data_IF_489010849821
#
_entry.id   IF_489010849821
#
_cell.length_a   1.000
_cell.length_b   1.000
_cell.length_c   1.000
_cell.angle_alpha   90.00
_cell.angle_beta   90.00
_cell.angle_gamma   90.00
#
_symmetry.space_group_name_H-M   'P 1'
#
loop_
_entity.id
_entity.type
_entity.pdbx_description
1 polymer ?
#
# COMPACT_ATOMS: atom_id res chain seq x y z
N UNK A 1 29.56 10.22 -6.33
CA UNK A 1 28.52 10.92 -6.69
C UNK A 1 27.42 9.58 -6.30
N UNK A 2 26.63 9.52 -5.15
CA UNK A 2 25.56 8.55 -5.23
C UNK A 2 24.70 8.70 -5.51
N UNK A 3 24.17 7.95 -6.77
CA UNK A 3 23.23 7.51 -7.12
C UNK A 3 22.06 7.30 -6.45
N UNK A 4 21.54 8.27 -5.66
CA UNK A 4 20.39 8.23 -5.08
C UNK A 4 19.50 7.50 -5.92
N UNK A 5 19.55 5.83 -5.44
CA UNK A 5 18.79 5.23 -5.74
C UNK A 5 17.16 5.68 -5.94
N UNK A 6 17.09 6.45 -7.72
CA UNK A 6 15.64 6.55 -7.82
C UNK A 6 14.29 5.85 -6.92
N UNK A 7 14.15 6.31 -5.97
CA UNK A 7 12.49 5.97 -5.33
C UNK A 7 11.85 5.63 -6.41
N UNK A 8 11.25 4.38 -7.20
CA UNK A 8 10.65 3.74 -7.88
C UNK A 8 9.62 4.34 -7.84
N UNK A 9 8.64 5.21 -7.94
CA UNK A 9 7.69 5.77 -7.81
C UNK A 9 6.40 5.63 -9.13
N UNK A 10 5.54 4.90 -8.81
CA UNK A 10 4.88 5.10 -10.20
C UNK A 10 4.08 6.39 -9.99
N UNK A 11 4.78 6.64 -12.12
CA UNK A 11 4.25 7.52 -12.63
C UNK A 11 2.92 8.25 -12.85
N UNK A 12 2.02 7.28 -12.91
CA UNK A 12 -0.15 7.39 -12.92
C UNK A 12 -0.67 7.44 -11.94
N UNK A 13 0.26 7.17 -10.39
CA UNK A 13 0.15 7.59 -9.03
C UNK A 13 1.26 7.95 -8.26
N UNK A 14 1.59 9.21 -8.68
CA UNK A 14 3.20 9.62 -8.06
C UNK A 14 1.99 10.36 -6.93
N UNK A 15 2.38 10.47 -5.41
CA UNK A 15 2.12 11.12 -4.40
C UNK A 15 3.02 11.75 -3.33
N UNK A 16 2.71 12.61 -2.69
CA UNK A 16 3.67 13.24 -1.84
C UNK A 16 3.35 12.48 -0.29
N UNK A 17 3.78 11.85 0.50
CA UNK A 17 2.44 11.71 2.25
C UNK A 17 2.63 12.74 2.77
N UNK A 18 1.47 13.04 3.16
CA UNK A 18 1.32 14.12 4.44
C UNK A 18 1.79 13.37 5.69
N UNK A 19 1.17 12.09 5.76
CA UNK A 19 1.43 10.85 7.36
C UNK A 19 3.26 9.87 7.16
N UNK A 20 3.85 11.07 8.12
CA UNK A 20 5.20 10.64 8.09
C UNK A 20 5.45 9.14 8.00
N UNK A 21 4.71 8.60 9.20
CA UNK A 21 4.92 7.31 9.20
C UNK A 21 4.93 6.02 7.72
N UNK A 22 3.76 6.32 6.98
CA UNK A 22 3.66 6.07 5.76
C UNK A 22 5.01 6.37 4.49
N UNK A 23 5.72 7.89 4.79
CA UNK A 23 7.06 8.14 3.70
C UNK A 23 7.53 7.36 4.28
N UNK A 24 8.07 7.05 5.25
CA UNK A 24 9.32 6.73 5.98
C UNK A 24 8.85 4.79 5.73
N UNK A 25 7.76 4.06 5.49
CA UNK A 25 7.76 2.82 5.19
C UNK A 25 7.95 3.08 3.27
N UNK A 26 8.22 3.72 3.17
CA UNK A 26 8.48 4.00 1.12
C UNK A 26 9.82 3.92 1.06
N UNK A 27 10.84 5.17 2.10
CA UNK A 27 12.00 4.94 2.16
C UNK A 27 12.44 4.25 2.16
N UNK A 28 12.28 3.13 3.58
CA UNK A 28 12.55 2.28 3.58
C UNK A 28 12.96 0.89 2.98
N UNK A 29 11.79 0.99 2.30
CA UNK A 29 11.22 -0.27 1.22
C UNK A 29 10.71 -0.18 0.43
N UNK A 30 11.45 0.75 -0.78
CA UNK A 30 10.92 1.38 -2.11
C UNK A 30 10.02 0.50 -2.98
N UNK A 31 9.43 0.89 -3.94
CA UNK A 31 8.85 -0.33 -4.77
C UNK A 31 10.03 -0.85 -5.79
N UNK A 32 9.36 -2.00 -6.12
CA UNK A 32 10.04 -2.83 -7.15
C UNK A 32 9.53 -2.12 -8.18
N UNK A 33 10.16 -1.75 -9.55
CA UNK A 33 10.27 -1.65 -10.95
C UNK A 33 8.94 -2.55 -11.60
N UNK A 34 9.01 -3.65 -11.39
CA UNK A 34 7.76 -4.32 -11.39
C UNK A 34 6.19 -4.10 -11.08
N UNK A 35 6.25 -3.75 -9.68
CA UNK A 35 5.85 -3.13 -8.75
C UNK A 35 4.73 -1.93 -9.29
N UNK A 36 5.49 -0.86 -9.42
CA UNK A 36 5.68 0.17 -10.27
C UNK A 36 5.05 0.25 -12.01
N UNK A 37 5.57 -0.90 -12.62
CA UNK A 37 4.79 -0.76 -13.59
C UNK A 37 2.99 -1.46 -14.07
N UNK A 38 3.30 -2.26 -12.64
CA UNK A 38 1.81 -3.01 -12.53
C UNK A 38 0.66 -1.74 -12.32
N UNK A 39 0.98 -0.61 -11.44
CA UNK A 39 0.42 0.24 -11.17
C UNK A 39 -0.05 0.89 -12.40
N UNK A 40 1.36 1.73 -13.35
CA UNK A 40 1.26 2.53 -14.41
C UNK A 40 0.74 1.80 -15.65
N UNK A 41 0.45 0.11 -15.77
CA UNK A 41 0.16 -0.12 -16.95
C UNK A 41 -1.73 -0.30 -17.57
N UNK A 42 -1.32 0.76 -18.34
CA UNK A 42 -2.84 1.21 -19.32
C UNK A 42 -3.76 -0.40 -19.04
N UNK A 43 -5.03 -0.56 -19.23
CA UNK A 43 -5.88 -1.23 -19.05
C UNK A 43 -5.94 -2.90 -20.08
N UNK A 44 -5.47 -2.55 -21.28
CA UNK A 44 -5.34 -3.75 -22.31
C UNK A 44 -4.06 -4.23 -22.14
N UNK A 45 -2.63 -3.85 -21.48
CA UNK A 45 -1.39 -4.53 -21.57
C UNK A 45 -1.48 -5.69 -20.48
N UNK A 46 -0.67 -6.74 -20.20
CA UNK A 46 -0.54 -7.88 -19.33
C UNK A 46 0.55 -7.57 -18.87
N UNK A 47 1.42 -7.60 -17.61
CA UNK A 47 2.85 -8.05 -17.03
C UNK A 47 2.82 -9.90 -16.87
N UNK A 48 3.78 -10.05 -17.57
CA UNK A 48 4.03 -11.53 -18.06
C UNK A 48 5.09 -12.07 -16.64
N UNK A 49 4.26 -12.04 -15.15
CA UNK A 49 5.08 -12.55 -14.41
C UNK A 49 4.27 -13.49 -13.59
N UNK A 50 5.10 -14.26 -12.66
CA UNK A 50 4.68 -15.15 -11.35
C UNK A 50 4.03 -14.77 -10.19
N UNK A 51 5.40 -13.24 -10.04
CA UNK A 51 5.29 -12.78 -8.85
C UNK A 51 4.67 -12.00 -7.53
N UNK A 52 4.13 -12.89 -6.83
CA UNK A 52 3.33 -12.51 -6.00
C UNK A 52 2.95 -11.25 -5.41
N UNK A 53 4.64 -11.02 -4.81
CA UNK A 53 5.47 -9.65 -4.57
C UNK A 53 5.08 -8.44 -5.39
N UNK A 54 5.30 -8.33 -6.54
CA UNK A 54 5.10 -6.98 -7.12
C UNK A 54 3.30 -6.98 -6.81
N UNK A 55 2.56 -7.38 -7.18
CA UNK A 55 1.22 -7.25 -6.81
C UNK A 55 0.76 -6.72 -5.15
N UNK A 56 1.84 -7.41 -4.13
CA UNK A 56 1.41 -7.08 -2.77
C UNK A 56 1.95 -5.77 -2.47
N UNK A 57 2.99 -5.49 -3.63
CA UNK A 57 3.70 -4.13 -3.07
C UNK A 57 3.32 -2.80 -4.02
N UNK A 58 2.51 -3.38 -4.91
CA UNK A 58 1.40 -2.31 -5.70
C UNK A 58 0.16 -2.15 -5.02
N UNK A 59 -0.12 -3.03 -4.42
CA UNK A 59 -1.50 -2.83 -3.12
C UNK A 59 -0.98 -1.98 -2.16
N UNK A 60 -0.09 -2.65 -1.62
CA UNK A 60 -0.17 -1.76 -0.33
C UNK A 60 0.56 -0.17 -0.70
N UNK A 61 1.14 -0.09 -1.66
CA UNK A 61 1.48 1.37 -2.68
C UNK A 61 -0.25 2.58 -2.20
N UNK A 62 -1.17 1.48 -3.21
CA UNK A 62 -2.13 1.97 -4.14
C UNK A 62 -3.50 2.45 -2.06
N UNK A 63 -3.17 1.25 -1.41
CA UNK A 63 -3.72 1.67 0.18
C UNK A 63 -2.90 2.94 0.79
N UNK A 64 -1.96 2.69 0.80
CA UNK A 64 -1.33 4.26 1.45
C UNK A 64 -1.71 5.62 0.58
N UNK A 65 -1.56 5.30 -0.02
CA UNK A 65 -1.85 6.82 -0.82
C UNK A 65 -3.53 6.92 -0.85
N UNK A 66 -3.95 6.20 -1.07
CA UNK A 66 -5.78 6.20 -0.81
C UNK A 66 -6.02 6.34 0.81
N UNK A 67 -5.22 6.17 1.94
CA UNK A 67 -5.62 6.27 3.27
C UNK A 67 -4.75 7.71 3.42
N UNK A 68 -4.02 7.95 2.81
CA UNK A 68 -3.46 9.83 2.77
C UNK A 68 -4.09 10.78 2.32
N UNK A 69 -4.89 10.29 1.32
CA UNK A 69 -5.51 11.24 0.49
C UNK A 69 -7.17 11.29 1.28
N UNK A 70 -7.40 10.48 2.42
CA UNK A 70 -8.88 10.71 3.12
C UNK A 70 -8.52 11.89 3.62
N UNK A 71 -9.88 13.04 3.59
CA UNK A 71 -10.13 14.10 4.48
C UNK A 71 -9.79 14.02 5.59
N UNK A 72 -9.12 14.63 6.42
CA UNK A 72 -8.86 14.34 8.28
C UNK A 72 -9.81 13.94 8.78
N UNK A 73 -10.79 14.22 8.61
CA UNK A 73 -12.48 14.11 9.44
C UNK A 73 -12.69 12.93 9.02
N UNK A 74 -12.57 11.97 8.16
CA UNK A 74 -12.67 10.60 7.32
C UNK A 74 -11.83 9.85 8.02
N UNK A 75 -10.63 10.08 8.30
CA UNK A 75 -9.51 8.92 8.80
C UNK A 75 -9.41 8.23 9.68
N UNK A 76 -9.57 6.98 9.57
CA UNK A 76 -9.88 6.06 10.61
C UNK A 76 -8.88 6.57 12.17
N UNK A 77 -9.72 6.89 13.30
CA UNK A 77 -8.91 7.44 14.26
C UNK A 77 -8.55 6.22 15.18
N UNK A 78 -8.95 4.73 14.78
CA UNK A 78 -8.59 4.01 16.27
C UNK A 78 -8.35 2.65 15.37
N UNK A 79 -8.05 1.12 15.84
CA UNK A 79 -7.75 0.38 15.31
C UNK A 79 -8.67 -0.71 14.21
N UNK A 80 -9.87 -0.63 15.18
CA UNK A 80 -11.21 -1.41 14.56
C UNK A 80 -11.28 -0.47 13.35
N UNK A 81 -11.60 1.13 13.28
CA UNK A 81 -12.10 1.78 12.03
C UNK A 81 -11.07 1.26 11.48
N UNK A 82 -9.73 1.52 11.01
CA UNK A 82 -8.61 0.61 10.30
C UNK A 82 -8.84 -0.79 9.85
N UNK A 83 -8.94 -1.46 10.62
CA UNK A 83 -9.59 -2.79 9.98
C UNK A 83 -10.80 -2.76 9.37
N UNK A 84 -11.61 -1.97 9.31
CA UNK A 84 -13.28 -1.93 8.24
C UNK A 84 -12.47 -1.91 7.29
N UNK A 85 -11.78 -0.57 7.25
CA UNK A 85 -11.58 0.82 5.87
C UNK A 85 -10.69 -0.41 4.87
N UNK A 86 -9.55 -1.13 5.86
CA UNK A 86 -8.47 -2.24 4.83
C UNK A 86 -9.82 -3.48 4.22
N UNK A 87 -10.82 -3.55 5.06
CA UNK A 87 -11.78 -4.90 4.88
C UNK A 87 -12.35 -4.48 3.49
N UNK A 88 -12.74 -3.03 3.21
CA UNK A 88 -13.66 -2.56 2.22
C UNK A 88 -12.63 -2.29 1.27
N UNK A 89 -11.42 -1.85 1.24
CA UNK A 89 -10.38 -1.08 0.47
C UNK A 89 -9.52 -1.92 -0.13
N UNK A 90 -9.13 -3.45 0.71
CA UNK A 90 -8.01 -4.13 0.17
C UNK A 90 -8.35 -4.98 -1.61
N UNK A 91 -9.51 -5.31 -1.97
CA UNK A 91 -10.13 -6.51 -2.35
C UNK A 91 -10.09 -5.32 -3.66
N UNK A 92 -10.40 -4.07 -4.03
CA UNK A 92 -10.59 -3.48 -4.98
C UNK A 92 -9.18 -2.93 -5.17
N UNK A 93 -8.26 -2.65 -4.64
CA UNK A 93 -6.88 -3.15 -4.58
C UNK A 93 -6.70 -3.98 -5.62
N UNK A 94 -6.29 -5.14 -5.11
CA UNK A 94 -5.45 -6.35 -6.02
C UNK A 94 -6.30 -7.29 -6.69
N UNK A 95 -7.65 -6.84 -6.90
CA UNK A 95 -8.30 -7.31 -8.12
C UNK A 95 -7.53 -6.28 -9.60
N UNK A 96 -7.90 -5.12 -9.54
CA UNK A 96 -7.36 -3.98 -9.96
C UNK A 96 -5.63 -4.17 -10.75
N UNK A 97 -5.44 -4.98 -10.01
CA UNK A 97 -3.71 -5.83 -10.24
C UNK A 97 -3.19 -7.19 -10.89
N UNK A 98 -4.20 -8.14 -9.89
CA UNK A 98 -4.01 -9.17 -10.62
C UNK A 98 -4.92 -9.25 -12.04
N UNK A 99 -5.46 -9.20 -12.37
CA UNK A 99 -6.30 -8.59 -13.56
C UNK A 99 -5.26 -8.19 -14.45
N UNK A 100 -4.17 -7.52 -14.25
CA UNK A 100 -2.98 -7.47 -15.24
C UNK A 100 -1.50 -7.83 -15.37
N UNK A 101 -1.58 -9.58 -14.77
CA UNK A 101 -0.69 -10.08 -15.13
C UNK A 101 -1.15 -11.84 -15.74
N UNK A 102 -0.02 -11.98 -16.48
CA UNK A 102 -0.31 -13.33 -17.40
C UNK A 102 1.01 -14.11 -17.08
N UNK A 103 0.90 -15.33 -16.88
CA UNK A 103 -0.11 -16.08 -16.64
C UNK A 103 -1.11 -16.00 -15.08
N UNK A 104 -2.56 -16.02 -15.04
CA UNK A 104 -3.25 -15.49 -13.99
C UNK A 104 -2.98 -16.55 -12.96
N UNK A 105 -2.48 -15.75 -12.34
CA UNK A 105 -2.72 -16.39 -10.52
C UNK A 105 -3.68 -17.11 -10.29
N UNK A 106 -3.58 -18.55 -9.53
CA UNK A 106 -4.58 -19.77 -8.73
C UNK A 106 -5.04 -18.89 -7.87
N UNK A 107 -6.09 -19.23 -7.83
CA UNK A 107 -7.10 -18.61 -6.44
C UNK A 107 -6.40 -18.73 -4.98
N UNK A 108 -5.98 -20.08 -4.80
CA UNK A 108 -4.86 -19.99 -3.45
C UNK A 108 -4.12 -18.75 -3.09
N UNK A 109 -3.06 -18.56 -4.47
CA UNK A 109 -2.11 -17.47 -4.32
C UNK A 109 -2.75 -16.13 -4.13
N UNK A 110 -4.18 -15.92 -4.92
CA UNK A 110 -5.30 -14.69 -4.68
C UNK A 110 -5.29 -14.59 -2.70
N UNK A 111 -5.94 -15.53 -2.53
CA UNK A 111 -6.31 -15.61 -1.15
C UNK A 111 -5.29 -15.07 -0.17
N UNK A 112 -3.54 -15.90 -0.45
CA UNK A 112 -2.87 -15.30 0.35
C UNK A 112 -1.99 -13.64 0.15
N UNK A 113 -2.38 -13.39 -0.88
CA UNK A 113 -2.03 -12.14 -1.09
C UNK A 113 -3.19 -10.97 -0.21
N UNK A 114 -4.59 -11.16 -0.32
CA UNK A 114 -5.62 -10.55 0.21
C UNK A 114 -5.12 -10.74 1.65
N UNK A 115 -4.75 -11.65 2.17
CA UNK A 115 -4.31 -11.79 4.04
C UNK A 115 -3.35 -11.39 4.14
N UNK A 116 -1.74 -11.20 3.42
CA UNK A 116 -0.63 -10.27 3.15
C UNK A 116 -0.96 -8.97 2.80
N UNK A 117 -1.60 -8.76 2.25
CA UNK A 117 -1.94 -6.95 1.88
C UNK A 117 -2.52 -6.84 3.49
N UNK A 118 -3.36 -7.19 3.81
CA UNK A 118 -4.88 -7.25 5.13
C UNK A 118 -3.40 -6.69 6.07
N UNK A 119 -2.52 -7.73 6.29
CA UNK A 119 -1.82 -7.88 7.63
C UNK A 119 -1.05 -6.56 7.89
N UNK A 120 0.01 -6.58 6.63
CA UNK A 120 1.49 -5.86 6.12
C UNK A 120 0.05 -4.28 6.47
N UNK A 121 -0.66 -3.89 5.70
CA UNK A 121 -1.44 -2.27 5.94
C UNK A 121 -2.18 -1.92 7.10
N UNK A 122 -2.45 -3.29 7.88
CA UNK A 122 -3.06 -2.80 9.34
C UNK A 122 -1.87 -2.41 9.83
N UNK A 123 -0.50 -3.12 10.22
CA UNK A 123 1.00 -2.46 10.37
C UNK A 123 0.97 -0.93 10.29
N UNK A 124 1.20 -1.19 8.81
CA UNK A 124 1.61 0.63 8.66
C UNK A 124 0.79 1.50 8.84
N UNK A 125 -0.92 1.25 8.98
CA UNK A 125 -1.62 2.59 9.40
C UNK A 125 -1.53 2.24 10.78
N UNK A 126 -1.55 1.44 11.88
CA UNK A 126 -1.58 1.37 12.94
C UNK A 126 -0.57 2.72 13.83
N UNK A 127 0.68 2.59 12.60
CA UNK A 127 1.21 3.28 13.26
C UNK A 127 0.91 5.11 13.06
N UNK A 128 -0.19 5.38 12.14
CA UNK A 128 -1.02 6.49 11.79
C UNK A 128 -1.50 7.02 12.75
N UNK A 129 -2.09 6.16 13.21
CA UNK A 129 -3.05 6.59 14.48
C UNK A 129 -2.59 7.86 15.56
N UNK A 130 -3.47 8.60 15.63
CA UNK A 130 -3.26 9.44 17.04
C UNK A 130 -2.54 8.72 18.23
N UNK A 131 -1.63 9.12 18.46
CA UNK A 131 -0.54 8.78 19.77
C UNK A 131 -1.70 8.99 20.74
N UNK A 132 -2.75 8.29 21.94
CA UNK A 132 -2.94 8.45 23.10
C UNK A 132 -2.11 9.54 24.22
N UNK A 133 -3.12 11.16 24.06
CA UNK A 133 -2.81 11.56 24.78
C UNK A 133 -1.94 11.72 26.15
N UNK A 134 -1.88 10.42 26.94
CA UNK A 134 -1.84 10.19 27.91
C UNK A 134 -0.16 9.97 28.46
N UNK A 135 0.23 9.49 27.02
CA UNK A 135 1.34 8.88 26.96
C UNK A 135 2.40 10.01 26.97
N UNK A 136 2.10 11.29 25.94
CA UNK A 136 2.68 12.65 26.10
C UNK A 136 2.92 12.77 27.54
N UNK A 137 2.56 12.38 28.77
CA UNK A 137 2.78 12.98 29.99
C UNK A 137 3.50 12.37 30.84
N UNK A 138 3.74 11.64 30.48
CA UNK A 138 5.02 10.66 31.49
C UNK A 138 6.80 10.35 30.44
N UNK A 139 6.65 11.58 29.82
CA UNK A 139 7.89 11.90 29.03
C UNK A 139 8.35 13.12 29.59
N UNK A 140 8.24 14.53 30.60
CA UNK A 140 8.20 15.31 31.28
C UNK A 140 8.26 15.35 32.65
#
# INVERSE_FOLDING_TARGET
MSDFEKIHTPKTLSHVFELQPLADTLEAKPLSEAACKLIDMPKNEFLDTEEEINVIEAALYILSVKFDTLPKEERPSDRDKVRLWITRNRGPAIEKLISRVEPPFHAQSIDLMYKDVAAMIDERLVKVLPKDAREAKTQR
#
